data_IF_314666116054
#
_entry.id   IF_314666116054
#
_cell.length_a   1.000
_cell.length_b   1.000
_cell.length_c   1.000
_cell.angle_alpha   90.00
_cell.angle_beta   90.00
_cell.angle_gamma   90.00
#
_symmetry.space_group_name_H-M   'P 1'
#
loop_
_entity.id
_entity.type
_entity.pdbx_description
1 polymer ?
#
# COMPACT_ATOMS: atom_id res chain seq x y z
N UNK A 1 -10.87 23.64 1.05
CA UNK A 1 -10.22 23.04 2.71
C UNK A 1 -10.54 22.29 2.58
N UNK A 2 -11.89 21.74 2.86
CA UNK A 2 -12.61 21.20 3.83
C UNK A 2 -12.54 19.50 3.03
N UNK A 3 -12.76 19.65 1.91
CA UNK A 3 -12.87 18.04 1.02
C UNK A 3 -11.72 18.22 1.07
N UNK A 4 -10.36 18.32 0.61
CA UNK A 4 -9.32 17.84 0.64
C UNK A 4 -8.94 17.12 1.88
N UNK A 5 -9.42 17.87 3.36
CA UNK A 5 -9.33 17.49 4.21
C UNK A 5 -9.94 15.79 4.59
N UNK A 6 -11.32 15.81 3.57
CA UNK A 6 -12.23 14.43 3.75
C UNK A 6 -11.20 13.67 3.06
N UNK A 7 -11.11 14.24 1.64
CA UNK A 7 -9.92 12.90 1.33
C UNK A 7 -8.61 12.10 2.01
N UNK A 8 -7.98 13.35 2.51
CA UNK A 8 -6.78 13.13 3.61
C UNK A 8 -7.62 12.20 4.59
N UNK A 9 -8.80 12.37 5.41
CA UNK A 9 -9.28 11.08 6.10
C UNK A 9 -9.74 9.19 5.67
N UNK A 10 -10.28 9.79 4.57
CA UNK A 10 -10.35 8.58 3.51
C UNK A 10 -9.01 7.55 3.19
N UNK A 11 -8.14 8.55 2.99
CA UNK A 11 -6.94 8.04 2.70
C UNK A 11 -6.39 7.34 4.24
N UNK A 12 -6.34 8.04 4.86
CA UNK A 12 -5.77 7.67 6.43
C UNK A 12 -6.70 6.18 6.96
N UNK A 13 -7.85 5.95 6.22
CA UNK A 13 -8.68 5.16 6.81
C UNK A 13 -8.41 3.99 6.11
N UNK A 14 -8.01 3.98 4.64
CA UNK A 14 -8.11 3.07 3.83
C UNK A 14 -6.41 2.25 4.16
N UNK A 15 -5.42 3.60 4.91
CA UNK A 15 -3.80 2.86 5.11
C UNK A 15 -3.90 2.17 5.74
N UNK A 16 -5.01 2.37 7.42
CA UNK A 16 -5.17 1.81 8.29
C UNK A 16 -5.98 0.28 8.28
N UNK A 17 -6.71 0.21 7.32
CA UNK A 17 -7.30 -0.70 6.73
C UNK A 17 -6.35 -1.95 6.15
N UNK A 18 -5.77 -1.30 5.29
CA UNK A 18 -4.54 -2.02 4.62
C UNK A 18 -3.19 -2.77 5.88
N UNK A 19 -2.96 -1.96 6.39
CA UNK A 19 -2.05 -2.24 7.34
C UNK A 19 -2.74 -3.15 8.48
N UNK A 20 -3.91 -3.28 8.70
CA UNK A 20 -4.75 -4.44 9.50
C UNK A 20 -4.66 -5.58 9.09
N UNK A 21 -5.55 -5.40 7.52
CA UNK A 21 -5.60 -6.59 6.94
C UNK A 21 -4.25 -7.37 6.52
N UNK A 22 -3.50 -6.56 6.11
CA UNK A 22 -2.18 -7.31 5.63
C UNK A 22 -1.30 -7.84 6.75
N UNK A 23 -1.08 -6.55 7.66
CA UNK A 23 0.04 -6.89 8.38
C UNK A 23 -0.29 -7.96 9.62
N UNK A 24 -2.14 -7.96 10.09
CA UNK A 24 -2.24 -8.92 11.21
C UNK A 24 -2.29 -10.18 10.28
N UNK A 25 -3.13 -10.61 9.20
CA UNK A 25 -3.31 -12.08 8.77
C UNK A 25 -1.93 -12.56 8.53
N UNK A 26 -0.62 -11.51 7.42
CA UNK A 26 0.79 -12.32 7.33
C UNK A 26 1.14 -12.57 8.57
N UNK A 27 1.11 -11.63 9.90
CA UNK A 27 2.20 -12.09 11.05
C UNK A 27 1.10 -13.07 11.72
N UNK A 28 0.14 -13.10 11.61
CA UNK A 28 -0.93 -14.71 11.99
C UNK A 28 -0.04 -15.98 11.67
N UNK A 29 0.03 -16.03 10.38
CA UNK A 29 0.45 -17.01 9.65
C UNK A 29 1.71 -17.52 9.75
N UNK A 30 2.88 -16.51 9.83
CA UNK A 30 4.32 -16.46 10.02
C UNK A 30 4.23 -16.93 11.18
N UNK A 31 3.83 -16.34 12.51
CA UNK A 31 3.29 -16.57 14.21
C UNK A 31 3.45 -17.52 14.52
N UNK A 32 1.96 -17.84 14.26
CA UNK A 32 1.57 -18.82 14.73
C UNK A 32 1.06 -20.31 13.57
N UNK A 33 1.21 -20.59 12.86
CA UNK A 33 0.87 -21.19 12.00
C UNK A 33 2.16 -22.05 11.12
N UNK A 34 3.36 -21.09 10.60
CA UNK A 34 4.78 -21.64 10.58
C UNK A 34 5.46 -21.66 12.01
N UNK A 35 5.02 -21.20 12.49
CA UNK A 35 6.40 -21.07 13.76
C UNK A 35 5.59 -22.73 14.53
N UNK A 36 4.96 -23.04 14.42
CA UNK A 36 3.80 -24.45 14.89
C UNK A 36 4.65 -25.63 13.71
N UNK A 37 4.36 -24.96 12.56
CA UNK A 37 5.65 -26.47 12.15
C UNK A 37 6.93 -26.70 12.49
N UNK A 38 7.94 -25.46 12.14
CA UNK A 38 8.98 -25.34 12.94
C UNK A 38 9.15 -26.18 14.04
N UNK A 39 8.51 -25.49 15.35
CA UNK A 39 8.53 -26.70 16.64
C UNK A 39 8.61 -28.04 16.41
N UNK A 40 7.04 -28.35 15.26
CA UNK A 40 6.78 -30.23 15.66
C UNK A 40 8.08 -30.72 14.99
N UNK A 41 8.76 -30.07 13.76
CA UNK A 41 9.77 -30.33 12.97
C UNK A 41 11.09 -30.68 14.10
N UNK A 42 10.94 -29.65 15.02
CA UNK A 42 12.28 -30.46 15.52
C UNK A 42 11.99 -31.35 16.70
N UNK A 43 10.95 -31.30 17.22
CA UNK A 43 10.23 -32.41 18.20
C UNK A 43 10.50 -33.72 16.89
N UNK A 44 10.16 -33.88 15.89
CA UNK A 44 10.53 -34.84 14.62
C UNK A 44 11.90 -35.06 14.41
N UNK A 45 12.96 -34.03 14.26
CA UNK A 45 13.97 -34.32 13.86
C UNK A 45 14.99 -34.97 15.98
N UNK A 46 14.47 -34.57 16.93
CA UNK A 46 15.05 -35.16 18.32
C UNK A 46 14.90 -36.46 18.39
N UNK A 47 12.84 -37.39 18.12
CA UNK A 47 12.54 -38.24 17.70
C UNK A 47 13.41 -39.43 16.72
N UNK A 48 13.63 -38.60 15.69
CA UNK A 48 14.70 -39.41 14.44
C UNK A 48 15.59 -39.71 14.75
N UNK A 49 16.41 -38.77 15.68
CA UNK A 49 17.99 -39.13 16.40
C UNK A 49 17.63 -40.61 17.59
N UNK A 50 16.71 -40.34 18.59
CA UNK A 50 16.46 -41.05 19.26
C UNK A 50 16.21 -42.77 18.81
N UNK A 51 15.08 -42.32 18.06
CA UNK A 51 14.95 -43.82 17.09
C UNK A 51 16.47 -44.54 16.77
N UNK A 52 17.35 -44.01 15.76
CA UNK A 52 18.38 -44.58 15.37
C UNK A 52 19.11 -44.72 16.34
N UNK A 53 19.41 -43.96 17.61
CA UNK A 53 20.12 -44.39 18.85
C UNK A 53 19.91 -46.00 19.47
N UNK A 54 18.35 -45.68 19.52
CA UNK A 54 17.50 -47.24 20.06
C UNK A 54 18.06 -48.26 19.20
N UNK A 55 18.13 -47.97 17.49
CA UNK A 55 18.12 -49.23 16.33
C UNK A 55 19.42 -49.45 16.84
N UNK A 56 20.48 -49.08 16.63
CA UNK A 56 22.15 -49.08 17.02
C UNK A 56 22.39 -49.81 18.58
N UNK A 57 21.33 -49.10 19.45
CA UNK A 57 21.73 -50.37 20.63
C UNK A 57 21.03 -51.60 20.39
N UNK A 58 19.90 -51.77 20.04
CA UNK A 58 19.17 -53.34 19.97
C UNK A 58 20.13 -53.84 19.21
N UNK A 59 20.79 -53.51 17.82
CA UNK A 59 21.59 -54.21 17.17
C UNK A 59 22.81 -55.14 17.80
N UNK A 60 23.69 -53.86 18.17
CA UNK A 60 24.96 -54.26 19.17
C UNK A 60 24.71 -55.38 20.36
N UNK A 61 23.06 -55.59 20.86
CA UNK A 61 23.15 -55.88 21.79
C UNK A 61 23.91 -57.38 22.16
N UNK A 62 24.10 -57.70 23.61
CA UNK A 62 25.28 -59.27 23.05
C UNK A 62 24.08 -60.11 23.50
N UNK A 63 23.59 -61.20 22.12
CA UNK A 63 22.33 -62.38 23.31
C UNK A 63 22.66 -63.02 23.83
N UNK A 64 24.04 -63.15 24.72
CA UNK A 64 24.64 -63.74 25.70
C UNK A 64 23.72 -63.34 26.73
N UNK A 65 23.48 -61.87 26.89
CA UNK A 65 22.61 -61.37 28.36
C UNK A 65 21.02 -60.82 27.60
N UNK A 66 20.38 -62.04 28.09
CA UNK A 66 19.16 -61.88 27.72
C UNK A 66 18.48 -60.63 28.65
N UNK A 67 18.68 -60.59 29.38
CA UNK A 67 18.15 -59.14 29.82
C UNK A 67 18.38 -57.77 29.22
N UNK A 68 20.05 -57.77 28.87
CA UNK A 68 19.83 -56.63 28.39
C UNK A 68 19.59 -56.64 26.81
N UNK A 69 19.01 -57.50 26.05
CA UNK A 69 18.37 -57.94 25.24
C UNK A 69 17.18 -57.11 25.06
N UNK A 70 16.26 -57.81 26.09
CA UNK A 70 14.93 -57.21 26.46
C UNK A 70 14.54 -55.79 26.62
N UNK A 71 15.85 -55.72 27.78
CA UNK A 71 15.39 -53.84 27.61
C UNK A 71 15.53 -52.76 26.24
N UNK A 72 16.95 -53.40 25.43
CA UNK A 72 17.38 -52.58 24.46
C UNK A 72 16.05 -52.93 23.46
N UNK A 73 15.58 -53.98 23.35
CA UNK A 73 14.50 -54.00 22.77
C UNK A 73 13.02 -53.34 22.95
N UNK A 74 12.39 -53.07 24.21
CA UNK A 74 11.35 -52.79 24.79
C UNK A 74 11.56 -50.98 24.85
N UNK A 75 13.12 -50.51 24.95
CA UNK A 75 13.16 -49.35 24.65
C UNK A 75 12.82 -48.82 22.70
N UNK A 76 13.32 -49.69 22.04
CA UNK A 76 13.63 -49.89 20.66
C UNK A 76 11.98 -49.78 20.24
N UNK A 77 10.97 -50.58 20.92
CA UNK A 77 9.46 -50.88 20.22
C UNK A 77 8.83 -49.63 21.00
N UNK A 78 9.33 -48.69 22.62
CA UNK A 78 8.62 -47.79 22.43
C UNK A 78 9.09 -46.27 21.89
N UNK A 79 9.94 -46.49 21.48
CA UNK A 79 10.91 -45.19 20.41
C UNK A 79 10.07 -45.26 19.24
N UNK A 80 9.83 -46.38 18.95
CA UNK A 80 9.07 -46.99 16.91
C UNK A 80 7.74 -46.04 17.46
N UNK A 81 6.60 -46.56 18.36
CA UNK A 81 5.88 -46.04 18.69
C UNK A 81 6.00 -44.42 18.52
N UNK A 82 6.02 -43.72 19.45
CA UNK A 82 6.97 -42.39 19.62
C UNK A 82 7.32 -41.32 18.34
N UNK A 83 8.03 -42.18 17.52
CA UNK A 83 8.57 -41.79 15.87
C UNK A 83 7.53 -41.61 15.15
N UNK A 84 6.45 -43.14 15.08
CA UNK A 84 5.02 -42.89 14.29
C UNK A 84 3.94 -41.93 14.70
N UNK A 85 4.10 -41.67 16.15
CA UNK A 85 2.98 -40.59 16.15
C UNK A 85 3.64 -39.09 15.84
N UNK A 86 4.82 -38.97 16.26
CA UNK A 86 5.43 -37.88 15.79
C UNK A 86 5.34 -37.19 14.08
N UNK A 87 5.92 -38.29 13.67
CA UNK A 87 5.67 -38.22 12.10
C UNK A 87 4.44 -38.35 11.57
N UNK A 88 3.40 -38.62 11.75
CA UNK A 88 2.35 -38.40 11.81
C UNK A 88 1.40 -36.64 12.02
N UNK A 89 1.91 -36.41 12.94
CA UNK A 89 1.72 -34.92 13.72
C UNK A 89 2.49 -34.14 12.38
N UNK A 90 3.88 -34.35 12.46
CA UNK A 90 4.75 -33.34 11.30
C UNK A 90 4.00 -33.05 10.09
N UNK A 91 3.54 -34.33 9.58
CA UNK A 91 2.83 -34.16 7.97
C UNK A 91 1.21 -33.37 8.49
N UNK A 92 1.03 -33.58 9.44
CA UNK A 92 -0.62 -32.84 10.11
C UNK A 92 -0.12 -31.69 9.51
N UNK A 93 0.59 -30.89 10.45
CA UNK A 93 0.88 -29.43 10.76
C UNK A 93 1.26 -29.26 9.24
N UNK A 94 2.25 -30.14 8.49
CA UNK A 94 2.43 -29.05 7.12
C UNK A 94 1.22 -29.16 6.09
N UNK A 95 0.54 -29.64 5.93
CA UNK A 95 -0.50 -30.44 5.56
C UNK A 95 -1.94 -29.41 6.14
N UNK A 96 -2.10 -29.31 7.13
CA UNK A 96 -2.46 -27.76 7.93
C UNK A 96 -2.21 -26.17 7.00
N UNK A 97 -1.38 -26.22 7.23
CA UNK A 97 -0.57 -25.19 6.82
C UNK A 97 -0.80 -24.93 4.94
N UNK A 98 0.03 -25.92 4.59
CA UNK A 98 -0.59 -25.65 3.14
C UNK A 98 -2.05 -25.56 2.46
N UNK A 99 -2.93 -26.08 3.49
CA UNK A 99 -4.61 -26.07 3.13
C UNK A 99 -4.90 -24.07 3.31
N UNK A 100 -4.20 -24.25 4.37
CA UNK A 100 -4.09 -22.55 4.95
C UNK A 100 -3.74 -21.50 3.87
N UNK A 101 -2.71 -21.63 3.70
CA UNK A 101 -1.57 -20.33 3.38
C UNK A 101 -2.37 -19.93 1.92
N UNK A 102 -3.04 -20.83 1.11
CA UNK A 102 -3.59 -20.27 -0.13
C UNK A 102 -4.82 -19.07 0.03
N UNK A 103 -5.67 -19.42 0.92
CA UNK A 103 -7.11 -18.96 1.15
C UNK A 103 -6.83 -17.60 1.79
N UNK A 104 -6.14 -17.65 3.04
CA UNK A 104 -5.29 -16.49 3.88
C UNK A 104 -5.01 -15.66 3.10
N UNK A 105 -3.94 -15.51 2.22
CA UNK A 105 -3.22 -14.87 1.17
C UNK A 105 -4.22 -14.03 0.35
N UNK A 106 -5.62 -15.32 -0.39
CA UNK A 106 -6.12 -14.51 -0.86
C UNK A 106 -7.23 -13.88 -0.26
N UNK A 107 -8.24 -14.14 0.80
CA UNK A 107 -8.51 -13.41 1.74
C UNK A 107 -8.21 -12.16 2.00
N UNK A 108 -7.23 -11.90 2.39
CA UNK A 108 -6.18 -10.46 2.80
C UNK A 108 -6.11 -9.75 1.82
N UNK A 109 -5.70 -10.52 0.00
CA UNK A 109 -5.85 -9.71 -1.03
C UNK A 109 -7.05 -8.57 -1.11
N UNK A 110 -8.21 -10.22 -0.88
CA UNK A 110 -9.74 -9.48 -1.03
C UNK A 110 -10.18 -8.07 -0.19
N UNK A 111 -9.77 -8.71 1.03
CA UNK A 111 -10.09 -7.75 1.80
C UNK A 111 -9.55 -5.95 1.95
N UNK A 112 -8.17 -6.30 1.37
CA UNK A 112 -7.58 -5.00 0.75
C UNK A 112 -8.52 -4.41 -0.51
N UNK A 113 -8.52 -5.21 -1.79
CA UNK A 113 -9.31 -5.00 -2.57
C UNK A 113 -10.83 -4.41 -1.55
N UNK A 114 -11.80 -4.30 -0.89
CA UNK A 114 -12.65 -3.96 -0.57
C UNK A 114 -12.49 -2.79 -0.07
N UNK A 115 -11.09 -2.37 0.96
CA UNK A 115 -10.78 -1.18 1.06
C UNK A 115 -10.98 0.02 -0.20
N UNK A 116 -10.02 -0.75 -0.98
CA UNK A 116 -9.52 0.40 -2.13
C UNK A 116 -10.79 0.76 -2.77
N UNK A 117 -11.48 -0.10 -2.83
CA UNK A 117 -13.52 0.14 -3.47
C UNK A 117 -13.88 0.69 -2.64
N UNK A 118 -13.92 1.02 -1.89
CA UNK A 118 -14.79 1.67 -0.31
C UNK A 118 -13.82 2.93 -0.83
N UNK A 119 -12.47 3.47 -0.69
CA UNK A 119 -11.95 4.66 -0.48
C UNK A 119 -12.06 4.98 -2.11
N UNK A 120 -12.16 4.41 -3.00
CA UNK A 120 -12.39 4.80 -4.31
C UNK A 120 -13.91 5.55 -4.44
N UNK A 121 -14.70 4.97 -4.27
CA UNK A 121 -16.32 5.43 -4.02
C UNK A 121 -16.70 6.73 -3.41
N UNK A 122 -15.97 6.50 -1.26
CA UNK A 122 -16.15 8.01 -1.38
C UNK A 122 -15.53 9.11 -1.76
N UNK A 123 -14.21 8.68 -2.45
CA UNK A 123 -13.40 9.55 -2.71
C UNK A 123 -14.30 10.39 -4.49
N UNK A 124 -15.07 9.71 -5.15
CA UNK A 124 -15.43 10.22 -6.44
C UNK A 124 -16.48 10.74 -6.21
N UNK A 125 -17.76 10.15 -4.94
CA UNK A 125 -18.63 11.00 -4.05
C UNK A 125 -18.20 12.58 -3.84
N UNK A 126 -17.26 12.67 -2.96
CA UNK A 126 -16.34 13.81 -2.59
C UNK A 126 -15.91 14.63 -3.50
N UNK A 127 -15.53 14.20 -4.77
CA UNK A 127 -15.11 15.08 -5.72
C UNK A 127 -16.69 15.63 -6.75
N UNK A 128 -17.40 14.87 -6.98
CA UNK A 128 -18.85 15.13 -8.16
C UNK A 128 -19.53 16.07 -6.99
N UNK A 129 -19.51 15.94 -5.39
CA UNK A 129 -20.52 17.21 -5.05
C UNK A 129 -19.78 18.40 -4.78
N UNK A 130 -18.17 18.24 -5.36
CA UNK A 130 -17.14 19.38 -5.04
C UNK A 130 -17.65 20.07 -6.12
N UNK A 131 -17.12 19.34 -7.55
CA UNK A 131 -17.29 20.01 -8.47
C UNK A 131 -18.60 20.58 -9.26
N UNK A 132 -20.17 20.31 -8.47
CA UNK A 132 -21.00 20.39 -8.87
C UNK A 132 -21.50 21.95 -8.00
N UNK A 133 -20.29 22.02 -6.72
CA UNK A 133 -20.68 23.04 -6.09
C UNK A 133 -19.93 24.14 -6.12
N UNK A 134 -18.69 24.21 -6.48
CA UNK A 134 -17.72 24.74 -6.19
C UNK A 134 -16.88 24.96 -7.59
N UNK A 135 -16.64 23.86 -8.20
CA UNK A 135 -15.66 23.83 -9.29
C UNK A 135 -16.04 24.91 -10.81
N UNK A 136 -17.39 24.16 -10.72
CA UNK A 136 -18.19 24.97 -11.99
C UNK A 136 -18.18 26.97 -11.69
N UNK A 137 -18.66 27.28 -10.45
CA UNK A 137 -18.15 28.42 -10.06
C UNK A 137 -17.35 29.55 -10.72
N UNK A 138 -15.87 28.36 -10.00
CA UNK A 138 -14.85 29.43 -10.15
C UNK A 138 -14.35 29.22 -11.81
N UNK A 139 -14.69 28.07 -12.01
CA UNK A 139 -14.32 27.83 -13.88
C UNK A 139 -14.74 29.46 -14.15
N UNK A 140 -16.43 29.75 -13.97
CA UNK A 140 -17.16 30.75 -14.64
C UNK A 140 -16.66 32.35 -14.49
N UNK A 141 -15.86 32.00 -13.07
CA UNK A 141 -15.34 33.29 -12.43
C UNK A 141 -13.97 33.64 -13.14
N UNK A 142 -13.28 32.65 -13.38
CA UNK A 142 -12.07 32.91 -14.41
C UNK A 142 -12.23 32.93 -15.98
N UNK A 143 -13.00 32.54 -16.48
CA UNK A 143 -13.86 32.64 -18.09
C UNK A 143 -14.05 34.08 -18.02
N UNK A 144 -14.68 35.05 -16.73
CA UNK A 144 -15.29 36.61 -16.41
C UNK A 144 -14.28 37.15 -16.25
N UNK A 145 -12.95 37.26 -15.62
CA UNK A 145 -11.55 37.64 -15.17
C UNK A 145 -10.85 38.13 -16.25
N UNK A 146 -10.70 36.82 -16.96
CA UNK A 146 -10.07 36.56 -18.49
C UNK A 146 -10.39 37.70 -19.31
N UNK A 147 -11.89 37.26 -19.77
CA UNK A 147 -12.32 38.77 -20.84
C UNK A 147 -12.55 39.88 -20.51
N UNK A 148 -12.55 40.15 -18.87
CA UNK A 148 -12.42 41.44 -18.14
C UNK A 148 -10.74 42.08 -18.16
N UNK A 149 -9.63 41.09 -18.18
CA UNK A 149 -8.93 41.82 -18.83
C UNK A 149 -8.09 41.85 -19.79
N UNK A 150 -8.68 41.08 -20.51
CA UNK A 150 -8.25 41.22 -22.19
C UNK A 150 -9.05 42.53 -23.30
N UNK A 151 -10.24 42.90 -22.34
CA UNK A 151 -11.09 44.04 -22.93
C UNK A 151 -10.13 45.21 -22.06
N UNK A 152 -9.89 45.25 -20.82
CA UNK A 152 -8.54 46.68 -20.29
C UNK A 152 -7.34 46.74 -21.04
N UNK A 153 -6.66 45.99 -21.36
CA UNK A 153 -5.64 45.46 -22.00
C UNK A 153 -5.82 46.16 -23.17
N UNK A 154 -7.09 46.12 -24.01
CA UNK A 154 -7.16 46.21 -25.00
C UNK A 154 -7.60 47.90 -25.36
N UNK A 155 -8.18 48.46 -24.32
CA UNK A 155 -8.05 49.93 -24.06
C UNK A 155 -7.14 49.98 -23.34
N UNK A 156 -6.47 49.73 -22.60
CA UNK A 156 -5.25 50.54 -22.49
C UNK A 156 -4.03 50.40 -24.02
N UNK A 157 -4.12 49.72 -24.62
CA UNK A 157 -3.01 49.98 -25.94
C UNK A 157 -3.85 50.74 -26.92
N UNK A 158 -5.14 51.24 -26.36
CA UNK A 158 -5.87 52.35 -27.42
C UNK A 158 -5.54 53.84 -26.78
N UNK A 159 -5.62 53.30 -25.47
CA UNK A 159 -5.54 55.01 -24.98
C UNK A 159 -3.34 55.20 -25.04
N UNK A 160 -2.86 54.33 -24.83
CA UNK A 160 -1.19 54.41 -25.31
C UNK A 160 -1.11 54.78 -26.92
N UNK A 161 -1.70 54.28 -27.71
CA UNK A 161 -1.49 54.90 -29.03
C UNK A 161 -2.14 56.38 -29.45
N UNK A 162 -3.17 56.80 -28.90
CA UNK A 162 -3.65 57.98 -29.00
C UNK A 162 -2.81 59.12 -28.28
N UNK A 163 -2.20 58.58 -27.13
CA UNK A 163 -1.29 59.43 -26.06
C UNK A 163 -0.01 59.75 -27.10
N UNK A 164 0.47 58.58 -27.93
CA UNK A 164 2.08 58.12 -29.11
C UNK A 164 1.47 59.89 -30.33
N UNK A 165 -0.05 59.28 -30.61
CA UNK A 165 -0.24 60.33 -31.26
C UNK A 165 -0.08 61.92 -31.13
N UNK A 166 -1.27 61.98 -30.05
CA UNK A 166 -1.36 63.14 -29.80
C UNK A 166 0.33 64.04 -29.49
N UNK A 167 1.25 63.12 -28.79
CA UNK A 167 2.23 63.43 -28.75
C UNK A 167 3.24 64.60 -29.95
N UNK A 168 3.22 63.35 -30.89
CA UNK A 168 3.58 63.72 -32.40
C UNK A 168 2.78 65.34 -32.69
N UNK A 169 1.60 65.20 -33.12
CA UNK A 169 1.05 65.76 -33.14
C UNK A 169 1.24 67.45 -32.54
N UNK A 170 1.78 67.54 -31.20
CA UNK A 170 1.53 68.37 -30.63
C UNK A 170 3.32 68.67 -31.30
N UNK A 171 4.25 68.07 -31.27
CA UNK A 171 5.86 68.09 -31.83
C UNK A 171 6.00 69.35 -33.44
N UNK A 172 4.85 68.60 -34.44
CA UNK A 172 4.31 68.65 -35.52
C UNK A 172 4.13 70.53 -35.32
N UNK A 173 2.91 70.95 -34.56
CA UNK A 173 2.46 72.09 -34.38
C UNK A 173 3.86 72.95 -33.45
N UNK A 174 4.53 72.32 -32.65
CA UNK A 174 5.70 73.62 -32.54
C UNK A 174 6.90 73.87 -33.38
N UNK A 175 6.74 72.81 -34.40
CA UNK A 175 7.53 73.12 -35.41
C UNK A 175 7.13 73.79 -36.63
N UNK A 176 5.92 74.03 -36.80
CA UNK A 176 4.76 74.41 -37.58
C UNK A 176 4.83 76.37 -37.01
N UNK A 177 4.87 76.37 -35.62
CA UNK A 177 5.13 77.75 -35.56
C UNK A 177 6.44 78.53 -34.87
N UNK A 178 7.30 77.73 -34.57
CA UNK A 178 8.74 78.37 -34.85
C UNK A 178 9.86 78.78 -36.08
N UNK A 179 8.82 78.82 -37.21
CA UNK A 179 9.47 79.13 -38.43
C UNK A 179 9.12 80.63 -38.70
N UNK A 180 7.62 81.00 -38.01
CA UNK A 180 6.75 81.97 -38.39
C UNK A 180 7.49 83.29 -37.79
N UNK A 181 8.29 82.87 -36.25
CA UNK A 181 8.89 84.00 -35.61
C UNK A 181 10.42 84.59 -36.12
N UNK A 182 10.73 83.66 -36.64
CA UNK A 182 12.06 84.57 -37.39
C UNK A 182 12.08 85.11 -38.90
N UNK A 183 10.62 85.14 -39.30
CA UNK A 183 10.58 86.42 -40.48
C UNK A 183 9.92 87.72 -40.43
N UNK A 184 10.49 87.83 -39.53
CA UNK A 184 9.86 89.59 -39.02
C UNK A 184 11.12 90.18 -39.20
#
# INVERSE_FOLDING_TARGET
AQAMSEMLKYFNILMDQAQRSVCKNLNSLIRNDIKKVKETKKLFEKISDEMDVALNRNSQAAKSKVQECEEAHNTLTSTRSCFAHMSLDYVFQINVLNSKKRFDILDTMLSFMHAQSTFFHQGHDLFQDLETTYMKDIAGQVEELSSKAKVEMKEMEERHTLVQKKKIERQQQISRYVPKLTAA
#
